data_IF_077472401166
#
_entry.id   IF_077472401166
#
_cell.length_a   1.000
_cell.length_b   1.000
_cell.length_c   1.000
_cell.angle_alpha   90.00
_cell.angle_beta   90.00
_cell.angle_gamma   90.00
#
_symmetry.space_group_name_H-M   'P 1'
#
loop_
_entity.id
_entity.type
_entity.pdbx_description
1 polymer ?
#
# COMPACT_ATOMS: atom_id res chain seq x y z
N UNK A 1 -6.69 -19.79 2.19
CA UNK A 1 -6.59 -18.65 3.15
C UNK A 1 -6.15 -17.43 2.19
N UNK A 2 -5.43 -17.26 1.78
CA UNK A 2 -4.54 -16.07 1.11
C UNK A 2 -5.54 -15.45 -0.15
N UNK A 3 -6.24 -16.13 -0.53
CA UNK A 3 -7.52 -15.56 -1.43
C UNK A 3 -8.25 -14.14 -1.28
N UNK A 4 -8.81 -14.65 -0.21
CA UNK A 4 -9.39 -13.61 1.00
C UNK A 4 -8.56 -12.26 1.14
N UNK A 5 -7.45 -12.37 1.26
CA UNK A 5 -6.94 -11.43 2.06
C UNK A 5 -5.83 -10.55 1.25
N UNK A 6 -5.76 -10.97 -0.28
CA UNK A 6 -5.20 -10.48 -1.28
C UNK A 6 -6.55 -9.30 -2.08
N UNK A 7 -7.77 -10.73 -1.62
CA UNK A 7 -9.07 -9.25 -2.22
C UNK A 7 -8.98 -8.36 -1.28
N UNK A 8 -9.30 -8.05 0.04
CA UNK A 8 -9.50 -7.26 0.29
C UNK A 8 -8.30 -6.11 0.21
N UNK A 9 -7.34 -6.51 0.71
CA UNK A 9 -5.92 -5.56 0.30
C UNK A 9 -6.21 -4.87 -0.79
N UNK A 10 -6.60 -5.81 -2.28
CA UNK A 10 -6.92 -5.03 -3.36
C UNK A 10 -8.38 -3.81 -3.31
N UNK A 11 -9.62 -4.49 -2.96
CA UNK A 11 -10.71 -3.30 -2.12
C UNK A 11 -10.53 -2.30 -1.62
N UNK A 12 -9.37 -2.49 -0.61
CA UNK A 12 -8.59 -1.07 0.09
C UNK A 12 -7.51 -0.29 -0.97
N UNK A 13 -7.28 -0.68 -1.64
CA UNK A 13 -5.96 0.01 -2.84
C UNK A 13 -7.43 0.65 -3.85
N UNK A 14 -8.60 0.32 -4.40
CA UNK A 14 -9.33 0.72 -5.27
C UNK A 14 -10.22 2.05 -4.58
N UNK A 15 -10.24 1.68 -3.39
CA UNK A 15 -10.88 2.55 -2.47
C UNK A 15 -10.28 3.79 -2.18
N UNK A 16 -9.09 3.69 -2.14
CA UNK A 16 -8.02 4.60 -1.50
C UNK A 16 -8.03 5.85 -2.54
N UNK A 17 -8.46 7.22 -1.87
CA UNK A 17 -8.22 8.27 -3.06
C UNK A 17 -7.42 9.00 -3.83
N UNK A 18 -7.65 9.51 -5.41
CA UNK A 18 -6.79 9.46 -6.47
C UNK A 18 -5.78 10.51 -5.77
N UNK A 19 -5.81 11.83 -5.17
CA UNK A 19 -5.33 12.73 -4.70
C UNK A 19 -4.17 12.32 -3.72
N UNK A 20 -4.79 11.18 -2.61
CA UNK A 20 -3.77 10.33 -2.16
C UNK A 20 -2.34 9.75 -2.44
N UNK A 21 -2.57 9.22 -3.83
CA UNK A 21 -1.82 8.84 -4.52
C UNK A 21 -0.47 9.13 -5.30
N UNK A 22 -1.08 10.58 -5.55
CA UNK A 22 0.06 11.78 -6.49
C UNK A 22 0.31 12.73 -5.61
N UNK A 23 1.44 13.11 -5.53
CA UNK A 23 2.40 14.39 -4.59
C UNK A 23 2.69 14.32 -3.67
N UNK A 24 3.22 12.77 -3.05
CA UNK A 24 3.42 12.47 -1.52
C UNK A 24 3.91 13.16 -1.17
N UNK A 25 3.91 13.91 -0.21
CA UNK A 25 3.90 14.57 1.12
C UNK A 25 5.61 14.22 1.79
N UNK A 26 6.70 14.77 1.47
CA UNK A 26 7.50 13.83 2.50
C UNK A 26 7.77 12.16 2.50
N UNK A 27 9.17 11.73 2.45
CA UNK A 27 9.10 10.59 2.67
C UNK A 27 8.52 10.09 3.61
N UNK A 28 8.16 9.94 4.72
CA UNK A 28 7.66 9.70 6.09
C UNK A 28 6.43 9.72 6.27
N UNK A 29 5.38 9.69 5.69
CA UNK A 29 4.09 9.80 6.45
C UNK A 29 2.85 8.70 6.01
N UNK A 30 1.71 8.59 6.64
CA UNK A 30 1.01 8.03 6.49
C UNK A 30 0.01 8.52 5.26
N UNK A 31 -0.42 7.77 4.25
CA UNK A 31 -1.15 7.96 2.93
C UNK A 31 -2.33 7.85 3.11
N UNK A 32 -2.84 6.67 3.42
CA UNK A 32 -3.81 6.58 3.59
C UNK A 32 -4.42 5.56 5.26
N UNK A 33 -5.31 5.60 5.32
CA UNK A 33 -6.09 4.56 6.83
C UNK A 33 -7.50 4.38 6.62
N UNK A 34 -7.53 3.29 6.96
CA UNK A 34 -9.14 3.08 7.30
C UNK A 34 -8.78 2.23 8.54
N UNK A 35 -10.22 1.68 8.80
CA UNK A 35 -10.04 0.74 10.45
C UNK A 35 -8.88 -0.33 10.29
N UNK A 36 -9.06 -1.14 9.19
CA UNK A 36 -8.15 -2.48 8.62
C UNK A 36 -6.86 -2.06 8.65
N UNK A 37 -6.44 -1.43 7.66
CA UNK A 37 -5.55 -0.86 7.25
C UNK A 37 -5.03 0.19 6.93
N UNK A 38 -3.68 0.34 6.61
CA UNK A 38 -3.02 1.88 6.41
C UNK A 38 -1.88 1.30 5.49
N UNK A 39 -1.80 3.02 5.05
CA UNK A 39 -0.65 2.61 3.88
C UNK A 39 0.31 4.00 4.36
N UNK A 40 1.19 3.71 4.70
CA UNK A 40 2.45 4.39 4.83
C UNK A 40 4.05 4.52 4.01
N UNK A 41 4.56 5.79 3.62
CA UNK A 41 5.86 5.65 3.09
C UNK A 41 6.68 5.39 3.83
N UNK A 42 7.56 4.72 4.00
CA UNK A 42 8.75 4.08 5.15
C UNK A 42 9.95 5.15 4.48
N UNK A 43 9.96 5.40 3.40
CA UNK A 43 11.28 6.19 2.60
C UNK A 43 11.21 6.17 1.21
N UNK A 44 12.23 6.91 0.92
CA UNK A 44 12.31 6.57 -0.80
C UNK A 44 13.67 5.64 -0.93
N UNK A 45 13.81 4.66 -1.80
CA UNK A 45 15.31 4.19 -2.17
C UNK A 45 16.24 5.21 -2.58
N UNK A 46 17.12 4.98 -2.44
CA UNK A 46 18.68 5.55 -2.63
C UNK A 46 19.09 5.45 -3.94
N UNK A 47 18.92 4.20 -5.01
CA UNK A 47 19.04 3.89 -6.26
C UNK A 47 17.92 4.64 -7.39
N UNK A 48 18.73 5.25 -8.11
CA UNK A 48 17.86 6.07 -9.82
C UNK A 48 17.36 4.58 -9.92
N UNK A 49 15.38 5.21 -10.90
CA UNK A 49 15.05 6.09 -10.65
C UNK A 49 14.40 5.89 -8.82
N UNK A 50 14.67 6.65 -8.43
CA UNK A 50 14.44 7.03 -6.85
C UNK A 50 12.17 6.37 -7.11
N UNK A 51 12.60 5.68 -5.89
CA UNK A 51 10.92 4.53 -6.22
C UNK A 51 10.88 5.13 -4.26
N UNK A 52 9.26 5.86 -4.09
CA UNK A 52 8.83 5.53 -2.57
C UNK A 52 8.38 4.22 -2.33
N UNK A 53 9.25 3.64 -1.20
CA UNK A 53 8.74 2.36 -0.68
C UNK A 53 7.76 2.42 0.35
N UNK A 54 6.32 2.06 -0.03
CA UNK A 54 5.08 2.49 0.63
C UNK A 54 4.55 1.18 0.91
N UNK A 55 4.86 0.83 2.35
CA UNK A 55 3.84 -0.02 3.44
C UNK A 55 2.39 0.14 3.13
N UNK A 56 1.75 -1.23 3.04
CA UNK A 56 0.83 -1.62 3.56
C UNK A 56 0.64 -2.24 4.54
N UNK A 57 0.35 -1.63 6.09
CA UNK A 57 -0.37 -2.40 7.26
C UNK A 57 -1.13 -3.06 7.66
N UNK A 58 -1.62 -4.10 8.34
CA UNK A 58 -2.88 -4.07 8.95
C UNK A 58 -3.07 -3.36 10.59
N UNK A 59 -3.75 -2.57 10.52
CA UNK A 59 -4.07 -1.89 11.86
C UNK A 59 -4.86 -2.91 12.85
N UNK A 60 -4.53 -2.09 14.37
CA UNK A 60 -4.86 -2.84 15.24
C UNK A 60 -5.74 -1.50 15.95
N UNK A 61 -7.13 -2.13 16.39
CA UNK A 61 -7.43 -2.98 16.44
C UNK A 61 -8.06 -3.44 14.61
N UNK A 62 -7.89 -4.90 13.85
CA UNK A 62 -8.48 -5.16 12.72
C UNK A 62 -9.79 -5.71 12.85
N UNK A 63 -10.80 -5.84 12.00
CA UNK A 63 -12.46 -6.58 12.09
C UNK A 63 -12.21 -7.57 11.06
N UNK A 64 -11.12 -7.51 10.50
CA UNK A 64 -11.33 -8.89 9.27
C UNK A 64 -10.39 -10.12 10.40
N UNK A 65 -11.05 -11.12 10.39
CA UNK A 65 -10.24 -12.42 11.73
C UNK A 65 -9.69 -12.81 10.79
N UNK A 66 -9.38 -13.27 9.68
CA UNK A 66 -7.90 -13.78 8.75
C UNK A 66 -7.12 -12.78 8.68
N UNK A 67 -6.41 -11.30 8.93
CA UNK A 67 -5.63 -10.47 9.56
C UNK A 67 -5.01 -10.25 10.23
N UNK A 68 -6.30 -10.94 11.55
CA UNK A 68 -5.99 -11.25 12.94
C UNK A 68 -4.17 -11.46 13.43
N UNK A 69 -3.96 -12.51 12.65
CA UNK A 69 -2.31 -12.78 12.86
C UNK A 69 -1.20 -11.60 12.42
N UNK A 70 -1.67 -10.61 11.35
CA UNK A 70 -1.11 -9.91 10.56
C UNK A 70 -0.89 -8.44 11.49
N UNK A 71 -1.80 -8.36 12.11
CA UNK A 71 -2.12 -7.04 13.09
C UNK A 71 -0.42 -6.24 13.26
N UNK A 72 -0.11 -5.45 12.81
CA UNK A 72 0.76 -4.46 12.62
C UNK A 72 1.75 -4.68 11.77
N UNK A 73 1.92 -5.48 11.26
CA UNK A 73 3.06 -6.40 10.41
C UNK A 73 2.89 -5.67 8.95
N UNK A 74 3.45 -5.65 8.32
CA UNK A 74 3.53 -4.92 6.61
C UNK A 74 3.10 -6.57 5.77
N UNK A 75 2.09 -6.12 5.55
CA UNK A 75 1.07 -7.32 4.63
C UNK A 75 1.91 -7.27 3.28
N UNK A 76 2.66 -5.74 2.33
CA UNK A 76 2.81 -5.96 1.51
C UNK A 76 3.65 -4.66 1.43
N UNK A 77 4.53 -4.31 0.51
CA UNK A 77 5.35 -3.38 -0.10
C UNK A 77 5.33 -3.16 -0.93
N UNK A 78 5.94 -2.10 -1.82
CA UNK A 78 5.49 -1.38 -3.26
C UNK A 78 6.84 -0.64 -3.13
N UNK A 79 7.05 -0.33 -4.62
CA UNK A 79 7.85 1.05 -5.08
C UNK A 79 7.73 1.17 -5.90
N UNK A 80 7.19 2.57 -5.47
CA UNK A 80 6.36 3.22 -6.74
C UNK A 80 7.29 4.18 -7.33
N UNK A 81 7.81 4.51 -8.71
CA UNK A 81 8.55 5.60 -8.59
C UNK A 81 8.04 7.36 -8.61
N UNK A 82 9.10 7.87 -7.80
CA UNK A 82 9.30 9.07 -7.39
C UNK A 82 8.91 10.40 -8.89
N UNK A 83 8.71 9.56 -9.66
CA UNK A 83 8.94 10.49 -11.30
C UNK A 83 7.77 10.52 -11.65
N UNK A 84 7.41 12.20 -12.12
CA UNK A 84 6.15 12.70 -12.06
C UNK A 84 5.22 12.38 -12.93
N UNK A 85 5.51 11.39 -13.90
CA UNK A 85 3.89 11.43 -14.99
C UNK A 85 3.20 10.33 -14.35
N UNK A 86 3.08 9.71 -13.31
CA UNK A 86 2.24 8.37 -13.06
C UNK A 86 0.98 8.80 -12.49
N UNK A 87 -0.22 8.72 -13.41
CA UNK A 87 -1.22 8.81 -12.67
C UNK A 87 -1.61 7.95 -11.60
N UNK A 88 -2.43 8.70 -10.77
CA UNK A 88 -3.14 7.60 -9.60
C UNK A 88 -3.46 6.16 -10.05
N UNK A 89 -4.61 5.75 -11.48
CA UNK A 89 -4.73 4.87 -11.98
C UNK A 89 -3.40 3.91 -12.16
N UNK A 90 -2.34 4.74 -12.69
CA UNK A 90 -0.87 3.66 -12.52
C UNK A 90 -0.19 2.95 -11.47
N UNK A 91 -0.61 4.00 -10.87
CA UNK A 91 0.17 3.46 -8.62
C UNK A 91 -0.97 2.67 -8.55
N UNK A 92 -2.09 2.67 -8.74
CA UNK A 92 -3.00 1.54 -8.52
C UNK A 92 -2.63 0.45 -8.86
N UNK A 93 -2.20 0.57 -10.12
CA UNK A 93 -2.34 -1.03 -10.67
C UNK A 93 -0.96 -1.45 -10.43
N UNK A 94 0.01 -0.65 -10.14
CA UNK A 94 1.09 -1.47 -9.73
C UNK A 94 1.25 -2.21 -7.90
N UNK A 95 0.73 -1.18 -7.54
CA UNK A 95 -0.25 -1.77 -6.30
C UNK A 95 -0.72 -3.13 -6.61
N UNK A 96 -1.63 -3.48 -7.19
CA UNK A 96 -2.58 -4.45 -7.24
C UNK A 96 -1.64 -5.49 -7.84
N UNK A 97 -1.23 -5.52 -9.12
CA UNK A 97 -0.23 -6.36 -9.10
C UNK A 97 0.82 -7.10 -8.33
N UNK A 98 1.24 -5.75 -7.65
CA UNK A 98 2.35 -6.77 -6.67
C UNK A 98 1.72 -7.10 -5.82
N UNK A 99 0.65 -6.97 -4.89
CA UNK A 99 -0.62 -8.00 -4.06
C UNK A 99 -0.77 -9.19 -4.72
N UNK A 100 -1.19 -9.08 -5.91
CA UNK A 100 -1.74 -10.35 -6.79
C UNK A 100 -0.06 -11.34 -6.47
N UNK A 101 0.76 -10.81 -6.66
CA UNK A 101 2.40 -11.58 -6.72
C UNK A 101 2.67 -11.79 -5.02
N UNK A 102 1.89 -11.17 -4.38
CA UNK A 102 2.89 -11.46 -3.16
C UNK A 102 1.98 -12.87 -2.64
N UNK A 103 2.93 -13.60 -1.31
CA UNK A 103 2.31 -14.58 -0.84
C UNK A 103 1.23 -14.41 0.15
N UNK A 104 0.53 -13.47 0.10
CA UNK A 104 -0.46 -13.04 0.71
C UNK A 104 -1.97 -13.76 0.96
#
# INVERSE_FOLDING_TARGET
MGRKNKQGTIEFIESSSDWKLVGFPSPEKQIDNCDDFRLDIQGVTTTEPKQYNIHLQVNNPCKIPSLKLLLGRTVTSILVPVDIDKTPEEIRNIMIEKVKGSNL
#
